data_IF_207950188113
#
_entry.id   IF_207950188113
#
_cell.length_a   1.000
_cell.length_b   1.000
_cell.length_c   1.000
_cell.angle_alpha   90.00
_cell.angle_beta   90.00
_cell.angle_gamma   90.00
#
_symmetry.space_group_name_H-M   'P 1'
#
loop_
_entity.id
_entity.type
_entity.pdbx_description
1 polymer ?
#
# COMPACT_ATOMS: atom_id res chain seq x y z
N UNK A 1 -5.96 -27.99 89.06
CA UNK A 1 -5.71 -26.85 88.54
C UNK A 1 -6.52 -27.06 87.36
N UNK A 2 -7.38 -25.74 87.38
CA UNK A 2 -7.93 -24.50 88.09
C UNK A 2 -7.93 -23.44 86.81
N UNK A 3 -8.98 -22.61 86.76
CA UNK A 3 -9.49 -21.24 86.69
C UNK A 3 -7.95 -20.78 84.97
N UNK A 4 -8.54 -20.05 83.97
CA UNK A 4 -9.54 -18.69 84.47
C UNK A 4 -10.08 -18.64 83.01
N UNK A 5 -11.71 -18.31 82.98
CA UNK A 5 -12.28 -17.45 82.25
C UNK A 5 -11.75 -15.94 82.49
N UNK A 6 -12.41 -14.74 81.39
CA UNK A 6 -12.82 -13.71 81.01
C UNK A 6 -10.79 -12.96 80.93
N UNK A 7 -11.27 -12.10 80.26
CA UNK A 7 -11.97 -11.03 79.80
C UNK A 7 -12.24 -10.47 78.55
N UNK A 8 -13.58 -9.95 78.49
CA UNK A 8 -14.14 -9.56 78.20
C UNK A 8 -13.34 -8.18 77.40
N UNK A 9 -13.83 -7.54 76.06
CA UNK A 9 -14.29 -6.33 76.22
C UNK A 9 -14.29 -6.13 74.81
N UNK A 10 -15.90 -6.04 74.49
CA UNK A 10 -16.27 -5.09 73.10
C UNK A 10 -16.01 -5.14 72.24
N UNK A 11 -16.68 -5.93 71.50
CA UNK A 11 -18.79 -5.28 71.02
C UNK A 11 -18.25 -5.16 69.50
N UNK A 12 -18.40 -5.30 68.72
CA UNK A 12 -19.62 -4.92 67.76
C UNK A 12 -19.86 -3.68 67.31
N UNK A 13 -18.99 -2.97 66.40
CA UNK A 13 -18.51 -2.21 65.61
C UNK A 13 -17.82 -3.05 64.04
N UNK A 14 -18.56 -4.19 63.74
CA UNK A 14 -19.83 -3.71 62.64
C UNK A 14 -19.31 -2.37 61.49
N UNK A 15 -19.10 -2.78 60.15
CA UNK A 15 -19.60 -2.18 58.75
C UNK A 15 -18.34 -1.36 58.95
N UNK A 16 -17.79 -1.37 57.36
CA UNK A 16 -16.56 -0.92 56.56
C UNK A 16 -15.35 -0.78 56.85
N UNK A 17 -15.02 -2.68 56.11
CA UNK A 17 -14.42 -1.65 54.63
C UNK A 17 -13.96 -2.99 54.32
N UNK A 18 -15.18 -3.08 53.16
CA UNK A 18 -15.02 -3.36 51.54
C UNK A 18 -13.54 -4.30 51.07
N UNK A 19 -13.79 -4.86 50.13
CA UNK A 19 -13.09 -5.53 49.65
C UNK A 19 -12.84 -7.27 50.46
N UNK A 20 -13.38 -8.18 49.90
CA UNK A 20 -13.21 -8.40 48.19
C UNK A 20 -14.33 -9.36 47.75
N UNK A 21 -14.77 -8.54 46.71
CA UNK A 21 -15.98 -8.94 46.33
C UNK A 21 -15.90 -10.28 45.37
N UNK A 22 -16.60 -11.47 46.04
CA UNK A 22 -17.19 -12.50 44.95
C UNK A 22 -16.61 -12.40 43.34
N UNK A 23 -16.10 -13.71 42.92
CA UNK A 23 -15.58 -13.58 41.83
C UNK A 23 -16.84 -14.36 40.94
N UNK A 24 -17.72 -13.86 40.20
CA UNK A 24 -18.41 -14.73 39.21
C UNK A 24 -17.87 -14.17 37.73
N UNK A 25 -17.02 -14.84 37.00
CA UNK A 25 -17.97 -15.69 36.23
C UNK A 25 -18.72 -15.12 34.98
N UNK A 26 -18.63 -14.11 34.66
CA UNK A 26 -18.80 -13.33 33.54
C UNK A 26 -18.07 -11.79 32.63
N UNK A 27 -16.86 -12.59 31.85
CA UNK A 27 -16.57 -11.91 30.65
C UNK A 27 -17.44 -12.63 29.79
N UNK A 28 -18.44 -12.35 29.25
CA UNK A 28 -19.18 -12.52 28.24
C UNK A 28 -18.36 -12.07 26.97
N UNK A 29 -17.84 -13.17 25.89
CA UNK A 29 -17.39 -13.03 24.73
C UNK A 29 -18.14 -12.09 24.11
N UNK A 30 -17.96 -11.19 24.26
CA UNK A 30 -18.60 -9.76 23.03
C UNK A 30 -17.83 -9.76 21.94
N UNK A 31 -18.98 -10.88 21.11
CA UNK A 31 -18.23 -10.83 19.96
C UNK A 31 -18.93 -9.69 19.04
N UNK A 32 -17.84 -8.41 19.15
CA UNK A 32 -18.35 -6.81 18.34
C UNK A 32 -17.62 -8.02 17.32
N UNK A 33 -18.21 -8.27 16.55
CA UNK A 33 -18.16 -8.78 14.71
C UNK A 33 -19.46 -8.18 13.90
N UNK A 34 -19.20 -7.07 14.10
CA UNK A 34 -20.20 -6.23 13.04
C UNK A 34 -19.90 -4.94 12.48
N UNK A 35 -19.23 -4.28 13.26
CA UNK A 35 -18.79 -2.68 13.13
C UNK A 35 -17.96 -2.55 12.06
N UNK A 36 -16.75 -3.28 11.66
CA UNK A 36 -15.48 -3.02 10.93
C UNK A 36 -15.18 -4.12 9.40
N UNK A 37 -15.36 -4.79 9.56
CA UNK A 37 -15.38 -6.37 8.62
C UNK A 37 -15.51 -5.38 7.15
N UNK A 38 -14.66 -5.26 6.24
CA UNK A 38 -15.40 -4.81 4.46
C UNK A 38 -16.94 -5.57 4.46
N UNK A 39 -17.46 -5.18 3.46
CA UNK A 39 -18.49 -6.02 2.89
C UNK A 39 -18.03 -6.95 2.54
N UNK A 40 -19.16 -8.43 2.55
CA UNK A 40 -18.31 -9.79 2.36
C UNK A 40 -18.24 -9.52 0.58
N UNK A 41 -18.73 -8.89 0.29
CA UNK A 41 -18.90 -8.57 -1.28
C UNK A 41 -17.37 -8.47 -1.58
N UNK A 42 -16.88 -7.55 -0.99
CA UNK A 42 -15.17 -6.47 -0.77
C UNK A 42 -14.07 -7.63 -0.44
N UNK A 43 -13.57 -7.62 -2.05
CA UNK A 43 -12.22 -8.88 -1.65
C UNK A 43 -11.47 -8.01 -0.64
N UNK A 44 -10.98 -8.96 0.77
CA UNK A 44 -9.85 -8.26 1.42
C UNK A 44 -8.75 -7.88 0.47
N UNK A 45 -7.59 -7.02 1.14
CA UNK A 45 -6.51 -6.67 0.60
C UNK A 45 -5.71 -7.14 0.21
N UNK A 46 -5.30 -8.35 1.71
CA UNK A 46 -4.38 -9.34 1.26
C UNK A 46 -4.76 -10.54 0.22
N UNK A 47 -5.95 -10.28 -0.26
CA UNK A 47 -6.33 -11.31 -1.95
C UNK A 47 -6.07 -10.28 -2.93
N UNK A 48 -6.60 -9.23 -2.95
CA UNK A 48 -6.06 -8.17 -3.96
C UNK A 48 -4.38 -7.85 -4.15
N UNK A 49 -3.90 -7.76 -3.29
CA UNK A 49 -2.54 -7.76 -3.46
C UNK A 49 -1.70 -8.93 -3.80
N UNK A 50 -2.38 -9.89 -3.87
CA UNK A 50 -1.76 -11.28 -4.76
C UNK A 50 -2.28 -11.56 -6.00
N UNK A 51 -3.26 -10.83 -6.20
CA UNK A 51 -3.83 -10.77 -7.50
C UNK A 51 -2.77 -10.14 -8.70
N UNK A 52 -2.26 -11.36 -9.45
CA UNK A 52 -1.34 -10.90 -10.29
C UNK A 52 -2.46 -10.45 -11.78
N UNK A 53 -2.11 -8.80 -11.91
CA UNK A 53 -2.93 -7.97 -13.06
C UNK A 53 -2.41 -8.65 -14.56
N UNK A 54 -3.13 -9.62 -14.80
CA UNK A 54 -2.59 -9.99 -16.17
C UNK A 54 -3.11 -9.62 -17.17
N UNK A 55 -4.13 -8.38 -17.02
CA UNK A 55 -4.47 -7.90 -17.86
C UNK A 55 -3.96 -6.26 -18.55
N UNK A 56 -3.42 -6.89 -20.02
CA UNK A 56 -1.97 -5.23 -20.33
C UNK A 56 -2.70 -5.12 -21.10
N UNK A 57 -2.22 -3.70 -21.69
CA UNK A 57 -2.66 -3.44 -23.41
C UNK A 57 -1.12 -2.95 -23.76
N UNK A 58 -1.41 -3.06 -25.23
CA UNK A 58 -0.36 -3.10 -26.07
C UNK A 58 0.13 -1.82 -25.76
N UNK A 59 1.37 -0.95 -25.69
CA UNK A 59 2.03 -0.24 -25.67
C UNK A 59 1.77 1.10 -27.00
N UNK A 60 1.58 0.04 -27.92
CA UNK A 60 1.97 0.84 -29.54
C UNK A 60 0.19 0.71 -29.45
N UNK A 61 -0.94 0.09 -29.63
CA UNK A 61 -2.22 0.57 -30.30
C UNK A 61 -3.29 0.67 -28.86
N UNK A 62 -2.99 0.39 -27.81
CA UNK A 62 -3.86 0.40 -26.52
C UNK A 62 -4.91 -0.99 -26.40
N UNK A 63 -4.70 -1.96 -27.19
CA UNK A 63 -5.82 -2.98 -27.24
C UNK A 63 -5.13 -4.03 -25.68
N UNK A 64 -6.62 -4.67 -25.70
CA UNK A 64 -6.15 -5.46 -24.69
C UNK A 64 -5.00 -6.30 -24.91
N UNK A 65 -4.26 -7.36 -24.19
CA UNK A 65 -2.87 -8.00 -24.60
C UNK A 65 -2.94 -8.92 -23.07
N UNK A 66 -2.40 -10.22 -23.75
CA UNK A 66 -2.25 -11.34 -22.74
C UNK A 66 -0.79 -10.83 -22.17
N UNK A 67 -0.45 -11.69 -21.25
CA UNK A 67 1.06 -11.51 -20.69
C UNK A 67 2.10 -11.74 -21.80
N UNK A 68 1.91 -12.79 -22.41
CA UNK A 68 2.73 -13.90 -23.67
C UNK A 68 3.12 -12.91 -24.70
N UNK A 69 1.64 -12.15 -25.54
CA UNK A 69 1.61 -11.99 -26.26
C UNK A 69 2.46 -10.58 -26.06
N UNK A 70 2.56 -9.78 -24.98
CA UNK A 70 2.87 -8.68 -24.07
C UNK A 70 4.99 -9.06 -24.65
N UNK A 71 5.56 -10.17 -23.90
CA UNK A 71 6.22 -10.48 -24.01
C UNK A 71 7.04 -10.75 -25.26
N UNK A 72 6.28 -11.21 -26.29
CA UNK A 72 6.48 -11.28 -28.09
C UNK A 72 6.91 -9.63 -28.49
N UNK A 73 5.35 -9.17 -28.41
CA UNK A 73 5.82 -7.43 -28.59
C UNK A 73 6.96 -7.02 -28.26
N UNK A 74 7.20 -6.95 -26.60
CA UNK A 74 8.30 -6.65 -26.30
C UNK A 74 9.71 -6.68 -26.44
N UNK A 75 10.04 -8.12 -26.99
CA UNK A 75 10.92 -8.57 -28.04
C UNK A 75 11.24 -8.03 -29.22
N UNK A 76 10.40 -7.82 -29.69
CA UNK A 76 10.26 -7.55 -31.47
C UNK A 76 10.44 -5.73 -31.65
N UNK A 77 10.22 -5.07 -30.46
CA UNK A 77 10.19 -3.59 -30.05
C UNK A 77 11.99 -3.33 -29.96
N UNK A 78 12.56 -4.14 -29.24
CA UNK A 78 13.61 -3.95 -29.03
C UNK A 78 14.86 -4.40 -30.22
N UNK A 79 14.27 -5.79 -30.64
CA UNK A 79 14.70 -5.59 -32.18
C UNK A 79 14.50 -4.54 -33.08
N UNK A 80 13.73 -3.52 -33.17
CA UNK A 80 13.37 -2.73 -33.92
C UNK A 80 14.15 -1.23 -33.58
N UNK A 81 13.84 -1.10 -32.01
CA UNK A 81 15.10 -0.05 -31.56
C UNK A 81 16.12 0.50 -31.92
N UNK A 82 17.12 -1.03 -31.97
CA UNK A 82 18.44 -1.02 -33.15
C UNK A 82 18.49 -0.04 -34.50
N UNK A 83 17.12 0.02 -34.71
CA UNK A 83 17.25 0.60 -36.28
C UNK A 83 16.99 2.12 -35.86
N UNK A 84 17.52 2.95 -37.02
CA UNK A 84 17.13 4.50 -36.83
C UNK A 84 15.72 4.82 -37.51
N UNK A 85 14.82 5.11 -36.87
CA UNK A 85 13.02 5.80 -37.04
C UNK A 85 13.43 6.92 -37.98
N UNK A 86 14.67 7.67 -37.74
CA UNK A 86 14.36 8.93 -38.92
C UNK A 86 15.60 8.26 -40.00
N UNK A 87 15.02 9.00 -41.11
CA UNK A 87 15.83 9.41 -42.79
C UNK A 87 16.70 10.21 -42.04
N UNK A 88 18.02 9.78 -43.27
CA UNK A 88 19.03 10.23 -42.50
C UNK A 88 19.18 11.72 -42.96
N UNK A 89 18.78 12.31 -44.07
CA UNK A 89 18.31 13.60 -44.14
C UNK A 89 17.43 14.55 -42.88
N UNK A 90 16.60 13.53 -42.51
CA UNK A 90 15.82 14.56 -41.45
C UNK A 90 16.53 14.63 -40.44
N UNK A 91 17.41 13.47 -39.96
CA UNK A 91 18.04 13.40 -39.01
C UNK A 91 19.25 14.91 -39.01
N UNK A 92 20.52 14.68 -40.11
CA UNK A 92 20.89 16.37 -40.41
C UNK A 92 20.35 17.17 -40.08
N UNK A 93 19.15 17.80 -40.95
CA UNK A 93 18.49 19.01 -40.62
C UNK A 93 18.20 18.97 -39.22
N UNK A 94 17.76 18.35 -38.34
CA UNK A 94 17.51 18.34 -36.98
C UNK A 94 18.70 19.17 -36.67
N UNK A 95 19.87 18.04 -36.36
CA UNK A 95 21.19 18.38 -35.95
C UNK A 95 21.37 20.24 -36.32
N UNK A 96 21.37 20.48 -37.36
CA UNK A 96 21.61 21.13 -37.86
C UNK A 96 20.54 22.60 -37.34
N UNK A 97 19.53 22.80 -36.98
CA UNK A 97 18.72 23.62 -36.43
C UNK A 97 19.21 23.49 -34.99
N UNK A 98 19.28 22.42 -34.30
CA UNK A 98 19.85 22.46 -32.53
C UNK A 98 21.31 22.96 -32.95
N UNK A 99 21.96 22.47 -33.52
CA UNK A 99 23.19 23.70 -33.79
C UNK A 99 23.38 25.08 -34.19
N UNK A 100 22.48 25.43 -34.99
CA UNK A 100 21.98 27.14 -35.09
C UNK A 100 21.56 27.17 -33.65
N UNK A 101 20.68 27.00 -33.25
CA UNK A 101 19.70 27.50 -32.20
C UNK A 101 21.07 27.59 -30.66
N UNK A 102 21.85 26.61 -30.71
CA UNK A 102 23.16 26.46 -29.79
C UNK A 102 24.37 27.18 -29.91
N UNK A 103 24.10 27.88 -31.56
CA UNK A 103 25.34 29.23 -31.31
C UNK A 103 24.63 30.68 -30.83
N UNK A 104 22.95 30.44 -31.00
CA UNK A 104 22.68 32.05 -30.23
C UNK A 104 22.94 31.84 -29.02
N UNK A 105 22.28 30.68 -28.18
CA UNK A 105 22.65 30.16 -27.00
C UNK A 105 24.16 30.61 -25.94
N UNK A 106 25.47 30.48 -27.10
CA UNK A 106 26.35 30.30 -26.78
C UNK A 106 26.64 32.05 -26.57
N UNK A 107 26.45 32.38 -28.11
CA UNK A 107 26.92 33.74 -28.21
C UNK A 107 26.18 34.78 -28.42
N UNK A 108 25.12 35.54 -26.90
CA UNK A 108 24.57 36.48 -26.54
C UNK A 108 24.19 37.85 -27.30
N UNK A 109 25.78 38.18 -28.55
CA UNK A 109 25.92 39.21 -29.05
C UNK A 109 25.69 38.75 -30.46
N UNK A 110 25.40 37.79 -31.26
CA UNK A 110 24.88 38.10 -32.30
C UNK A 110 23.52 38.73 -32.97
N UNK A 111 23.41 39.51 -34.00
CA UNK A 111 21.83 39.46 -34.64
C UNK A 111 21.15 38.19 -34.82
N UNK A 112 20.22 38.29 -34.13
CA UNK A 112 18.97 37.62 -35.23
C UNK A 112 18.73 37.22 -36.58
#
# INVERSE_FOLDING_TARGET
MGRQHRWLMWGWSAIAVALLYTVPGAIAAEVVAEATLPPPDDLPEEVARTQIILEGRSPVDGRPLTAAEYAELQAQLEARDRAPLLRREIRQVIFLLQFRRGIYDLLPFLPE
#
